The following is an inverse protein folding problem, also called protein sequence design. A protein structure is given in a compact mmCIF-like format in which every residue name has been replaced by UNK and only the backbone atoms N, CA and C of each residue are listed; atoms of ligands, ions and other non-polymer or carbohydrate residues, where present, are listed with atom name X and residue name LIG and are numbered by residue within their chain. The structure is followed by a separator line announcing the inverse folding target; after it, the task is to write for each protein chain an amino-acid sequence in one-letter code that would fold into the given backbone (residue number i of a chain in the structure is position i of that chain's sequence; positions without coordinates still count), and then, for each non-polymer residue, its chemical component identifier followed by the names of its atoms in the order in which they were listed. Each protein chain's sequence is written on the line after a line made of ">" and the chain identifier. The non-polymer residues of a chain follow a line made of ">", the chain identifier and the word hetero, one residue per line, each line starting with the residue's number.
data_IF_397192062357
#
_entry.id   IF_397192062357
#
_cell.length_a   1.000
_cell.length_b   1.000
_cell.length_c   1.000
_cell.angle_alpha   90.00
_cell.angle_beta   90.00
_cell.angle_gamma   90.00
#
_symmetry.space_group_name_H-M   'P 1'
#
loop_
_entity.id
_entity.type
_entity.pdbx_description
1 polymer ?
#
# COMPACT_ATOMS: atom_id res chain seq x y z
N UNK A 1 11.20 24.06 -20.51
CA UNK A 1 10.60 22.71 -20.88
C UNK A 1 9.82 22.76 -19.25
N UNK A 2 8.21 22.96 -19.33
CA UNK A 2 8.01 23.39 -18.33
C UNK A 2 7.14 21.70 -17.26
N UNK A 3 8.17 22.11 -16.25
CA UNK A 3 7.90 21.26 -15.09
C UNK A 3 6.21 20.36 -14.61
N UNK A 4 5.53 21.52 -15.41
CA UNK A 4 4.02 20.52 -15.38
C UNK A 4 4.13 19.67 -16.23
N UNK A 5 4.45 20.16 -17.49
CA UNK A 5 4.51 18.69 -18.74
C UNK A 5 5.26 17.18 -18.22
N UNK A 6 6.09 17.08 -17.48
CA UNK A 6 7.06 16.26 -16.72
C UNK A 6 6.11 15.56 -15.90
N UNK A 7 5.33 16.18 -14.52
CA UNK A 7 4.09 15.29 -13.94
C UNK A 7 3.32 15.24 -14.97
N UNK A 8 2.53 15.52 -15.83
CA UNK A 8 1.54 15.04 -16.80
C UNK A 8 1.72 13.62 -17.33
N UNK A 9 3.41 13.63 -17.73
CA UNK A 9 3.87 12.56 -18.76
C UNK A 9 4.05 11.37 -17.76
N UNK A 10 4.66 11.77 -16.52
CA UNK A 10 4.99 10.88 -15.47
C UNK A 10 3.65 10.19 -14.87
N UNK A 11 2.25 10.93 -14.72
CA UNK A 11 1.04 10.60 -13.77
C UNK A 11 0.90 9.28 -15.88
N UNK A 12 0.67 9.61 -16.83
CA UNK A 12 0.73 9.08 -18.21
C UNK A 12 1.06 7.63 -18.21
N UNK A 13 2.31 7.72 -17.87
CA UNK A 13 3.19 6.66 -17.80
C UNK A 13 2.31 5.39 -16.65
N UNK A 14 2.96 5.99 -15.45
CA UNK A 14 2.22 5.65 -14.57
C UNK A 14 0.50 4.70 -14.70
N UNK A 15 -0.55 5.56 -15.47
CA UNK A 15 -1.71 4.52 -15.97
C UNK A 15 -1.39 3.67 -16.87
N UNK A 16 -0.50 3.74 -17.82
CA UNK A 16 0.26 2.82 -18.60
C UNK A 16 0.56 1.77 -17.79
N UNK A 17 1.62 1.76 -17.22
CA UNK A 17 1.77 0.43 -16.24
C UNK A 17 0.94 -0.29 -15.73
N UNK A 18 -0.52 0.61 -14.99
CA UNK A 18 -1.20 0.19 -14.03
C UNK A 18 -2.06 -0.73 -15.60
N UNK A 19 -2.01 -0.41 -16.87
CA UNK A 19 -2.93 -0.93 -18.03
C UNK A 19 -1.86 -2.38 -18.07
N UNK A 20 -0.84 -2.33 -18.07
CA UNK A 20 -0.23 -3.75 -18.17
C UNK A 20 -0.57 -4.80 -17.36
N UNK A 21 -0.12 -4.25 -15.67
CA UNK A 21 -0.73 -5.25 -14.70
C UNK A 21 -2.03 -5.73 -15.01
N UNK A 22 -3.15 -4.73 -15.32
CA UNK A 22 -4.54 -5.84 -15.62
C UNK A 22 -4.34 -6.57 -17.02
N UNK A 23 -3.55 -6.66 -17.88
CA UNK A 23 -3.18 -7.72 -18.99
C UNK A 23 -2.87 -8.50 -18.44
N UNK A 24 -1.54 -8.54 -17.48
CA UNK A 24 -1.02 -9.66 -16.52
C UNK A 24 -1.80 -10.67 -15.92
N UNK A 25 -3.06 -9.84 -15.39
CA UNK A 25 -3.99 -10.78 -14.83
C UNK A 25 -4.70 -11.90 -15.79
N UNK A 26 -4.39 -11.79 -16.87
CA UNK A 26 -5.06 -12.89 -17.98
C UNK A 26 -4.15 -14.19 -18.19
N UNK A 27 -2.61 -13.89 -17.81
CA UNK A 27 -2.14 -14.91 -17.66
C UNK A 27 -2.60 -16.59 -16.44
N UNK A 28 -2.27 -17.21 -16.62
CA UNK A 28 -2.28 -18.17 -16.31
C UNK A 28 -2.30 -18.21 -14.86
N UNK A 29 -0.91 -18.34 -14.78
CA UNK A 29 0.17 -17.78 -13.55
C UNK A 29 -0.18 -16.70 -12.06
N UNK A 30 -0.29 -15.70 -13.20
CA UNK A 30 -0.49 -14.45 -12.56
C UNK A 30 -1.55 -14.02 -12.39
N UNK A 31 -3.13 -14.65 -12.72
CA UNK A 31 -4.37 -13.60 -12.22
C UNK A 31 -4.72 -14.66 -10.93
N UNK A 32 -4.43 -15.55 -10.70
CA UNK A 32 -4.59 -16.06 -9.49
C UNK A 32 -4.05 -15.56 -8.00
N UNK A 33 -2.71 -14.87 -8.41
CA UNK A 33 -1.84 -13.84 -8.01
C UNK A 33 -3.02 -12.52 -7.18
N UNK A 34 -2.95 -12.02 -8.42
CA UNK A 34 -3.80 -10.47 -8.46
C UNK A 34 -5.51 -11.28 -7.78
N UNK A 35 -5.97 -12.15 -7.86
CA UNK A 35 -7.25 -12.29 -7.55
C UNK A 35 -6.92 -12.29 -5.52
N UNK A 36 -5.60 -13.11 -5.56
CA UNK A 36 -5.52 -13.04 -4.26
C UNK A 36 -5.44 -12.20 -3.42
N UNK A 37 -4.14 -10.74 -3.95
CA UNK A 37 -4.26 -9.53 -3.48
C UNK A 37 -5.37 -8.67 -3.51
N UNK A 38 -6.05 -8.61 -4.45
CA UNK A 38 -6.85 -7.96 -4.54
C UNK A 38 -8.35 -8.11 -3.33
N UNK A 39 -8.47 -9.94 -2.67
CA UNK A 39 -9.01 -9.68 -1.86
C UNK A 39 -8.17 -9.54 -0.48
N UNK A 40 -6.91 -10.01 -0.53
CA UNK A 40 -6.21 -9.58 0.79
C UNK A 40 -6.27 -7.53 1.22
N UNK A 41 -5.88 -7.54 -0.22
CA UNK A 41 -6.31 -5.42 -0.06
C UNK A 41 -7.22 -5.33 0.63
N UNK A 42 -8.47 -5.83 0.85
CA UNK A 42 -9.90 -5.72 1.50
C UNK A 42 -9.39 -5.69 3.24
N UNK A 43 -9.03 -7.18 3.56
CA UNK A 43 -8.30 -6.87 4.56
C UNK A 43 -7.77 -5.74 5.16
N UNK A 44 -6.95 -5.98 4.42
CA UNK A 44 -5.81 -4.33 4.81
C UNK A 44 -6.26 -3.32 5.15
N UNK A 45 -7.49 -2.94 4.28
CA UNK A 45 -8.15 -1.71 4.58
C UNK A 45 -8.70 -1.64 5.81
N UNK A 46 -9.20 -2.46 6.42
CA UNK A 46 -10.49 -2.51 7.71
C UNK A 46 -9.37 -2.38 8.76
N UNK A 47 -8.49 -2.79 9.02
CA UNK A 47 -6.92 -2.69 9.37
C UNK A 47 -6.31 -1.01 9.30
N UNK A 48 -6.40 -0.59 8.25
CA UNK A 48 -5.84 1.18 8.08
C UNK A 48 -7.03 1.90 8.89
N UNK A 49 -8.05 1.26 8.71
CA UNK A 49 -8.81 2.37 9.67
C UNK A 49 -8.42 2.70 11.24
N UNK A 50 -8.82 1.23 11.83
CA UNK A 50 -7.54 1.32 13.15
C UNK A 50 -6.46 2.05 13.73
N UNK A 51 -5.64 1.76 12.43
CA UNK A 51 -4.26 2.31 11.99
C UNK A 51 -4.52 3.91 12.37
N UNK A 52 -5.21 4.48 11.83
CA UNK A 52 -4.98 6.02 11.35
C UNK A 52 -6.11 6.70 12.42
N UNK A 53 -6.77 5.87 12.90
CA UNK A 53 -7.42 5.98 13.92
C UNK A 53 -6.38 7.05 15.58
N UNK A 54 -5.52 5.24 15.54
CA UNK A 54 -4.58 5.14 16.46
C UNK A 54 -3.52 6.66 16.37
N UNK A 55 -3.09 6.82 15.12
CA UNK A 55 -2.18 7.71 14.48
C UNK A 55 -2.88 8.99 14.78
N UNK A 56 -4.04 9.20 14.86
CA UNK A 56 -4.47 10.99 15.15
C UNK A 56 -4.40 11.12 16.19
N UNK A 57 -4.96 9.82 17.51
CA UNK A 57 -5.06 9.80 18.48
C UNK A 57 -3.49 10.30 19.34
N UNK A 58 -2.55 9.68 18.69
CA UNK A 58 -1.51 10.05 18.93
C UNK A 58 -0.90 11.29 18.50
N UNK A 59 -1.06 12.01 17.53
CA UNK A 59 -0.42 13.06 16.65
C UNK A 59 -1.18 14.37 17.72
N UNK A 60 -2.32 14.25 18.24
CA UNK A 60 -2.99 14.97 19.21
C UNK A 60 -2.28 15.47 20.45
N UNK A 61 -2.00 14.08 21.38
CA UNK A 61 -1.60 13.94 21.94
C UNK A 61 0.07 14.93 22.37
N UNK A 62 0.79 14.10 21.02
CA UNK A 62 2.25 15.00 20.72
C UNK A 62 2.31 16.16 20.66
N UNK A 63 1.22 16.58 19.66
CA UNK A 63 1.16 18.29 19.21
C UNK A 63 0.39 18.80 20.66
N UNK A 64 -0.03 18.47 21.11
CA UNK A 64 -0.73 19.32 22.45
C UNK A 64 0.60 19.17 23.29
N UNK A 65 1.70 18.11 24.16
CA UNK A 65 2.50 18.57 24.68
C UNK A 65 3.65 19.24 24.11
N UNK A 66 4.13 19.43 22.50
CA UNK A 66 5.10 20.06 22.10
C UNK A 66 4.88 20.68 21.09
N UNK A 67 3.97 21.56 20.96
CA UNK A 67 3.30 22.24 19.93
C UNK A 67 4.28 23.56 19.54
N UNK A 68 5.07 24.61 20.94
CA UNK A 68 5.40 25.69 20.10
C UNK A 68 7.30 24.95 20.63
N UNK A 69 7.48 23.96 21.02
CA UNK A 69 8.90 23.13 21.49
C UNK A 69 9.83 22.80 20.57
N UNK A 70 9.39 21.97 19.29
CA UNK A 70 9.39 21.18 18.47
C UNK A 70 9.38 21.36 17.05
N UNK A 71 9.78 21.36 16.14
CA UNK A 71 9.32 22.26 14.81
C UNK A 71 8.88 21.07 14.17
N UNK A 72 8.86 19.64 14.44
CA UNK A 72 8.19 18.36 13.81
C UNK A 72 6.75 18.19 14.61
N UNK A 73 6.64 18.75 15.56
CA UNK A 73 5.46 18.78 16.68
C UNK A 73 4.44 20.09 16.51
N UNK A 74 4.86 21.17 15.95
CA UNK A 74 4.08 22.31 15.53
C UNK A 74 2.73 22.28 15.18
N UNK A 75 2.34 21.64 14.12
CA UNK A 75 1.42 21.35 13.38
C UNK A 75 0.23 20.20 13.43
N UNK A 76 -0.48 19.54 13.70
CA UNK A 76 -0.78 18.33 13.47
C UNK A 76 -0.74 17.96 12.83
N UNK A 77 -0.76 18.41 11.51
CA UNK A 77 0.01 17.27 9.99
C UNK A 77 1.42 17.37 10.25
N UNK A 78 2.09 17.93 10.64
CA UNK A 78 3.56 17.41 11.02
C UNK A 78 3.61 16.41 12.03
N UNK A 79 3.01 16.92 13.16
CA UNK A 79 3.09 15.91 13.98
C UNK A 79 2.25 14.43 13.59
N UNK A 80 1.31 14.30 12.78
CA UNK A 80 0.57 13.22 12.24
C UNK A 80 1.65 12.86 11.08
N UNK A 81 2.60 13.56 10.17
CA UNK A 81 4.00 13.07 9.27
C UNK A 81 5.00 12.16 10.15
N UNK A 82 5.26 13.06 11.17
CA UNK A 82 6.28 12.71 12.44
C UNK A 82 5.88 11.27 12.66
N UNK A 83 4.72 10.78 13.99
CA UNK A 83 4.15 9.60 13.92
C UNK A 83 4.45 8.55 13.18
N UNK A 84 3.68 8.76 11.45
CA UNK A 84 3.38 7.84 10.65
C UNK A 84 5.06 7.67 9.98
N UNK A 85 5.80 8.30 10.36
CA UNK A 85 7.33 8.46 9.68
C UNK A 85 7.78 7.34 10.56
N UNK A 86 8.02 7.64 12.11
CA UNK A 86 8.11 6.90 13.48
C UNK A 86 7.73 5.64 13.46
N UNK A 87 6.43 5.43 12.74
CA UNK A 87 5.79 3.69 12.95
C UNK A 87 6.38 2.99 11.96
N UNK A 88 6.69 3.57 10.87
CA UNK A 88 7.62 3.15 9.89
C UNK A 88 9.16 2.75 10.08
N UNK A 89 9.33 3.24 11.48
CA UNK A 89 10.90 3.15 11.86
C UNK A 89 12.06 4.08 11.70
N UNK A 90 11.26 5.13 10.98
CA UNK A 90 12.28 5.90 10.76
C UNK A 90 12.02 7.19 11.68
N UNK A 91 12.62 6.93 13.23
CA UNK A 91 12.12 7.74 14.38
C UNK A 91 13.60 7.87 14.71
N UNK A 92 13.80 9.69 15.67
CA UNK A 92 15.07 9.67 16.17
C UNK A 92 14.85 10.80 17.72
N UNK A 93 15.29 10.29 18.55
CA UNK A 93 15.49 10.38 19.98
C UNK A 93 16.19 11.80 20.02
N UNK A 94 16.92 12.15 19.41
CA UNK A 94 17.74 13.15 19.45
C UNK A 94 16.98 14.98 19.58
N UNK A 95 15.69 14.62 18.63
CA UNK A 95 14.46 15.38 18.58
C UNK A 95 13.83 16.25 19.68
N UNK A 96 14.39 15.45 20.96
CA UNK A 96 13.97 15.73 22.28
C UNK A 96 14.85 15.93 23.16
N UNK A 97 16.57 16.52 22.80
CA UNK A 97 17.40 16.65 23.20
C UNK A 97 17.90 18.19 22.95
N UNK A 98 16.75 19.10 22.95
CA UNK A 98 17.35 20.61 22.63
C UNK A 98 16.98 21.16 24.42
N UNK A 99 18.71 21.85 24.14
CA UNK A 99 18.15 22.56 25.49
C UNK A 99 17.52 23.44 25.93
N UNK A 100 16.58 23.23 25.35
CA UNK A 100 15.53 24.88 25.52
C UNK A 100 14.58 23.76 26.13
N UNK A 101 14.24 22.65 25.98
CA UNK A 101 13.41 21.80 27.13
C UNK A 101 13.71 21.50 28.30
N UNK A 102 12.80 21.28 29.47
CA UNK A 102 12.84 21.00 30.92
C UNK A 102 13.03 19.49 30.84
N UNK A 103 14.11 18.90 31.37
CA UNK A 103 13.93 17.43 31.61
C UNK A 103 13.20 16.54 31.51
N UNK A 104 12.47 17.24 32.94
CA UNK A 104 10.87 16.04 32.77
C UNK A 104 10.13 16.19 30.99
N UNK A 105 10.26 17.26 30.58
CA UNK A 105 9.32 16.97 29.21
C UNK A 105 10.13 16.24 28.40
N UNK A 106 11.48 15.88 28.24
CA UNK A 106 12.59 15.50 27.41
C UNK A 106 12.05 14.06 27.73
N UNK A 107 12.37 13.36 28.99
CA UNK A 107 12.01 12.32 29.33
C UNK A 107 10.57 12.01 29.32
N UNK A 108 9.26 12.65 29.28
CA UNK A 108 8.28 12.10 28.74
C UNK A 108 8.08 11.75 26.98
N UNK A 109 8.68 12.57 26.48
CA UNK A 109 8.90 13.07 24.97
C UNK A 109 9.53 11.66 24.60
N UNK A 110 10.75 11.00 25.03
CA UNK A 110 11.61 9.93 24.83
C UNK A 110 10.70 8.50 25.60
N UNK A 111 9.93 8.45 26.51
CA UNK A 111 9.06 7.26 26.83
C UNK A 111 7.87 7.53 26.03
N UNK A 112 7.37 8.48 25.76
CA UNK A 112 6.47 8.62 24.60
C UNK A 112 6.64 7.77 23.81
N UNK A 113 7.61 8.15 23.27
CA UNK A 113 8.08 7.61 21.45
C UNK A 113 8.21 6.26 21.39
N UNK A 114 8.91 5.63 22.61
CA UNK A 114 9.52 4.28 23.20
C UNK A 114 7.91 3.56 22.94
N UNK A 115 7.17 3.90 23.63
CA UNK A 115 5.81 3.07 24.04
C UNK A 115 4.59 3.53 22.51
N UNK A 116 5.26 4.43 21.98
CA UNK A 116 4.00 4.58 20.77
C UNK A 116 4.80 3.37 19.27
N UNK A 117 5.89 3.40 19.75
CA UNK A 117 6.94 2.05 19.04
C UNK A 117 6.28 0.59 18.62
N UNK A 118 6.51 0.67 20.49
CA UNK A 118 5.96 -0.97 20.56
C UNK A 118 4.50 -1.17 20.17
N UNK A 119 3.53 -0.26 20.88
CA UNK A 119 1.96 -0.54 19.91
C UNK A 119 2.55 -0.52 18.39
N UNK A 120 2.58 0.31 17.76
CA UNK A 120 2.79 0.35 16.36
C UNK A 120 3.41 -0.94 15.85
N UNK A 121 4.47 -0.96 16.36
CA UNK A 121 5.14 -2.63 15.93
C UNK A 121 4.26 -3.64 16.21
N UNK A 122 3.74 -4.23 17.17
CA UNK A 122 3.05 -4.81 17.75
C UNK A 122 1.82 -5.22 16.58
N UNK A 123 1.21 -3.79 16.77
CA UNK A 123 -0.33 -3.98 15.71
C UNK A 123 -0.01 -4.15 14.53
N UNK A 124 1.53 -3.32 13.45
CA UNK A 124 1.83 -3.87 12.06
C UNK A 124 2.12 -5.23 12.17
N UNK A 125 2.95 -6.22 13.43
CA UNK A 125 3.05 -7.23 12.98
C UNK A 125 2.17 -8.02 13.12
N UNK A 126 0.79 -8.03 14.08
CA UNK A 126 -0.30 -8.58 14.06
C UNK A 126 -0.84 -8.75 12.47
N UNK A 127 -1.09 -7.64 11.44
CA UNK A 127 -1.35 -7.10 10.74
C UNK A 127 -0.71 -8.27 9.30
N UNK A 128 0.68 -8.68 9.62
CA UNK A 128 1.27 -9.05 8.50
C UNK A 128 0.92 -10.41 8.65
N UNK A 129 0.99 -11.19 9.82
CA UNK A 129 0.32 -12.54 10.45
C UNK A 129 -1.08 -12.61 9.88
N UNK A 130 -1.89 -11.97 9.94
CA UNK A 130 -3.44 -12.09 9.20
C UNK A 130 -3.21 -11.73 8.31
N UNK A 131 -2.86 -11.08 7.21
CA UNK A 131 -2.81 -11.49 5.94
C UNK A 131 -2.10 -12.61 5.19
N UNK A 132 -0.97 -12.74 5.81
CA UNK A 132 -0.14 -13.81 5.46
C UNK A 132 -0.75 -15.03 5.70
N UNK A 133 -1.56 -15.97 7.48
CA UNK A 133 -2.07 -16.40 7.46
C UNK A 133 -4.03 -16.73 5.95
N UNK A 134 -4.34 -15.71 5.92
CA UNK A 134 -5.53 -15.60 4.61
C UNK A 134 -4.72 -15.92 3.76
N UNK A 135 -3.91 -15.34 3.32
CA UNK A 135 -2.34 -15.97 2.06
C UNK A 135 -2.60 -17.41 1.87
N UNK A 136 -1.99 -18.07 2.90
CA UNK A 136 -1.97 -19.32 3.20
C UNK A 136 -2.72 -20.42 2.88
N UNK A 137 -3.85 -20.41 3.59
CA UNK A 137 -5.15 -20.55 3.82
C UNK A 137 -5.80 -20.81 2.56
N UNK A 138 -5.63 -19.52 1.80
CA UNK A 138 -6.20 -19.33 0.48
C UNK A 138 -5.67 -20.00 -0.79
N UNK A 139 -3.95 -19.93 -0.55
CA UNK A 139 -3.65 -20.70 -1.99
C UNK A 139 -3.56 -22.35 -1.64
N UNK A 140 -3.60 -23.17 -0.75
CA UNK A 140 -3.21 -24.36 -0.14
C UNK A 140 -4.79 -24.95 -0.81
N UNK A 141 -6.39 -24.70 -0.59
CA UNK A 141 -7.55 -24.65 -0.79
C UNK A 141 -7.72 -24.55 -2.39
N UNK A 142 -7.13 -24.19 -3.27
CA UNK A 142 -7.62 -23.50 -4.43
C UNK A 142 -6.51 -23.63 -5.49
N UNK A 143 -5.68 -24.05 -5.34
CA UNK A 143 -4.18 -23.74 -6.55
C UNK A 143 -4.92 -24.84 -7.63
N UNK A 144 -5.73 -25.96 -7.37
CA UNK A 144 -5.79 -27.43 -8.55
C UNK A 144 -7.21 -26.41 -8.89
N UNK A 145 -8.01 -26.37 -8.13
CA UNK A 145 -9.23 -26.12 -8.73
C UNK A 145 -9.21 -24.59 -9.85
N UNK A 146 -8.76 -23.11 -9.67
CA UNK A 146 -8.52 -22.49 -10.27
C UNK A 146 -7.29 -22.72 -11.87
N UNK A 147 -6.68 -23.80 -11.40
CA UNK A 147 -5.73 -24.29 -12.79
C UNK A 147 -6.93 -24.91 -14.15
N UNK A 148 -7.36 -25.75 -13.43
CA UNK A 148 -8.71 -26.34 -13.95
C UNK A 148 -9.59 -25.89 -14.73
N UNK A 149 -9.87 -24.87 -14.18
CA UNK A 149 -11.07 -23.50 -14.48
C UNK A 149 -10.16 -22.89 -15.94
N UNK A 150 -9.31 -22.27 -15.29
CA UNK A 150 -8.59 -21.74 -15.94
C UNK A 150 -8.45 -22.13 -17.64
N UNK A 151 -7.73 -23.43 -17.54
CA UNK A 151 -6.90 -24.16 -19.00
C UNK A 151 -9.05 -24.40 -19.78
N UNK A 152 -9.96 -24.55 -19.01
CA UNK A 152 -11.67 -24.46 -19.56
C UNK A 152 -11.95 -23.43 -19.92
N UNK A 153 -11.38 -21.95 -18.97
CA UNK A 153 -12.17 -20.59 -19.68
C UNK A 153 -11.19 -20.19 -21.00
N UNK A 154 -9.94 -20.43 -21.07
CA UNK A 154 -9.28 -20.05 -22.06
C UNK A 154 -9.35 -20.53 -23.56
N UNK A 155 -9.13 -21.78 -23.26
CA UNK A 155 -10.15 -22.98 -24.67
C UNK A 155 -11.36 -22.00 -25.12
N UNK A 156 -12.24 -21.67 -24.32
CA UNK A 156 -13.26 -21.18 -24.77
C UNK A 156 -13.18 -19.89 -25.23
N UNK A 157 -11.86 -18.88 -25.19
CA UNK A 157 -11.81 -17.46 -25.47
C UNK A 157 -11.05 -17.75 -26.35
N UNK A 158 -9.99 -18.63 -26.73
CA UNK A 158 -9.28 -18.43 -28.05
C UNK A 158 -10.18 -19.87 -28.98
N UNK A 159 -11.45 -20.25 -28.93
CA UNK A 159 -12.59 -20.76 -29.59
C UNK A 159 -12.23 -19.67 -31.15
N UNK A 160 -11.64 -19.87 -31.84
CA UNK A 160 -11.21 -19.52 -33.61
C UNK A 160 -13.07 -18.86 -34.00
N UNK A 161 -13.19 -17.40 -34.09
CA UNK A 161 -14.60 -17.08 -34.36
C UNK A 161 -14.29 -16.96 -36.04
N UNK A 162 -14.96 -18.10 -36.47
CA UNK A 162 -14.97 -18.68 -37.69
C UNK A 162 -15.74 -17.14 -39.03
N UNK A 163 -16.26 -16.29 -38.14
CA UNK A 163 -16.78 -15.15 -39.16
C UNK A 163 -16.06 -14.39 -39.12
N UNK A 164 -14.86 -13.91 -38.15
CA UNK A 164 -13.77 -12.89 -37.81
C UNK A 164 -12.25 -12.79 -38.07
N UNK A 165 -11.95 -14.47 -38.27
CA UNK A 165 -10.57 -14.46 -39.05
C UNK A 165 -9.89 -14.13 -38.03
N UNK A 166 -8.45 -14.17 -38.44
CA UNK A 166 -7.17 -13.36 -37.93
C UNK A 166 -7.77 -11.71 -37.85
N UNK A 167 -8.34 -11.31 -38.35
CA UNK A 167 -8.78 -9.81 -38.60
C UNK A 167 -8.78 -9.15 -37.32
N UNK A 168 -9.24 -9.77 -35.90
CA UNK A 168 -9.57 -9.01 -34.64
C UNK A 168 -7.88 -9.32 -33.86
N UNK A 169 -7.30 -10.15 -34.54
CA UNK A 169 -5.92 -10.76 -33.74
C UNK A 169 -4.70 -9.46 -34.11
N UNK A 170 -4.87 -8.97 -34.83
CA UNK A 170 -3.50 -7.45 -35.27
C UNK A 170 -3.67 -7.20 -33.82
N UNK A 171 -2.46 -7.01 -32.89
CA UNK A 171 -1.60 -5.76 -32.33
C UNK A 171 -2.55 -4.52 -32.65
N UNK A 172 -2.72 -4.17 -30.95
CA UNK A 172 -3.45 -2.38 -31.05
C UNK A 172 -2.82 -2.06 -31.93
N UNK A 173 -1.70 -1.77 -31.74
CA UNK A 173 -0.91 -0.69 -32.89
C UNK A 173 -0.94 -0.93 -34.07
N UNK A 174 -1.23 -2.01 -34.70
CA UNK A 174 -0.42 -2.43 -35.98
C UNK A 174 -1.96 -2.55 -36.60
N UNK A 175 -3.11 -2.59 -36.12
CA UNK A 175 -4.62 -2.69 -36.27
C UNK A 175 -5.18 -0.94 -36.76
N UNK A 176 -4.09 -0.32 -37.19
CA UNK A 176 -4.25 0.79 -37.50
C UNK A 176 -4.02 1.31 -38.71
N UNK A 177 -2.30 0.35 -39.66
CA UNK A 177 -2.08 0.60 -40.47
C UNK A 177 -2.78 -0.55 -41.80
N UNK A 178 -3.75 -1.55 -41.24
CA UNK A 178 -4.43 -2.72 -41.72
C UNK A 178 -5.80 -2.07 -42.48
#
# INVERSE_FOLDING_TARGET
>A
MDDSFEYFFAINVFCLICRIITILQFNERVGPLFKIVTKLAYDFFNFCIIYIILVIMFSILINLNFLDRIHDYETFFKSFTSIVNASLGNYDFDIFHDPKLPDNLRLFGEMFLIFLLLIFNILISNLIIAILSNVYNTFDERSNGLYLSKILSTRDELNYDRCYGGFLSALPPINFLQ
#
